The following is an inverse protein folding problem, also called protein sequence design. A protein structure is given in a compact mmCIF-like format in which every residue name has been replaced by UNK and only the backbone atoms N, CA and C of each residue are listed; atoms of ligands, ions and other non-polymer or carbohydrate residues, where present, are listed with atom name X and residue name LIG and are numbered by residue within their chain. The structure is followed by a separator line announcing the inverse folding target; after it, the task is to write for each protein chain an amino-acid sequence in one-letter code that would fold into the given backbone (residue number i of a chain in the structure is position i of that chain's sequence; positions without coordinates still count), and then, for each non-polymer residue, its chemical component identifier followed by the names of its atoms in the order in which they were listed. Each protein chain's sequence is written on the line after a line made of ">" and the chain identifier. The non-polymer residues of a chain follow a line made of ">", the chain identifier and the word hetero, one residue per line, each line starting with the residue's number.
data_IF_063760095054
#
_entry.id   IF_063760095054
#
_cell.length_a   1.000
_cell.length_b   1.000
_cell.length_c   1.000
_cell.angle_alpha   90.00
_cell.angle_beta   90.00
_cell.angle_gamma   90.00
#
_symmetry.space_group_name_H-M   'P 1'
#
loop_
_entity.id
_entity.type
_entity.pdbx_description
1 polymer ?
#
# COMPACT_ATOMS: atom_id res chain seq x y z
N UNK A 1 33.78 -10.98 26.53
CA UNK A 1 32.42 -10.50 25.63
C UNK A 1 31.53 -9.99 26.48
N UNK A 2 31.50 -8.21 26.28
CA UNK A 2 30.87 -7.29 27.28
C UNK A 2 29.29 -7.96 27.54
N UNK A 3 28.46 -7.86 28.62
CA UNK A 3 27.28 -8.42 29.06
C UNK A 3 26.23 -7.20 28.46
N UNK A 4 26.16 -7.61 26.84
CA UNK A 4 24.79 -7.22 26.06
C UNK A 4 23.55 -7.56 26.70
N UNK A 5 22.86 -7.00 27.33
CA UNK A 5 21.34 -7.07 28.15
C UNK A 5 20.48 -7.38 26.98
N UNK A 6 19.62 -8.56 26.69
CA UNK A 6 19.22 -8.86 25.87
C UNK A 6 18.00 -6.89 25.42
N UNK A 7 17.72 -7.07 24.06
CA UNK A 7 16.76 -5.92 23.91
C UNK A 7 15.68 -6.16 24.06
N UNK A 8 14.92 -5.54 25.48
CA UNK A 8 13.56 -6.24 25.80
C UNK A 8 12.49 -6.16 24.64
N UNK A 9 12.49 -5.63 23.65
CA UNK A 9 11.92 -5.67 22.87
C UNK A 9 11.82 -6.86 21.64
N UNK A 10 12.97 -7.14 21.95
CA UNK A 10 13.13 -8.70 20.90
C UNK A 10 12.83 -9.92 21.71
N UNK A 11 11.44 -9.76 21.11
CA UNK A 11 10.57 -11.29 22.10
C UNK A 11 10.42 -12.47 20.79
N UNK A 12 10.55 -13.55 21.27
CA UNK A 12 9.82 -14.72 20.83
C UNK A 12 8.64 -15.76 20.69
N UNK A 13 8.01 -16.65 20.28
CA UNK A 13 6.71 -17.30 20.35
C UNK A 13 5.97 -16.47 20.41
N UNK A 14 4.67 -16.88 20.35
CA UNK A 14 3.70 -15.71 20.23
C UNK A 14 3.84 -14.33 20.35
N UNK A 15 4.72 -13.72 21.04
CA UNK A 15 4.79 -12.43 20.97
C UNK A 15 5.87 -12.14 19.84
N UNK A 16 6.82 -13.35 19.17
CA UNK A 16 7.64 -13.27 18.08
C UNK A 16 7.21 -12.46 16.91
N UNK A 17 6.22 -11.56 16.51
CA UNK A 17 5.58 -11.18 15.28
C UNK A 17 6.20 -9.55 15.36
N UNK A 18 6.66 -9.15 14.14
CA UNK A 18 6.89 -7.95 14.05
C UNK A 18 6.65 -7.37 11.96
N UNK A 19 5.71 -6.74 12.32
CA UNK A 19 5.01 -6.45 11.69
C UNK A 19 6.61 -5.26 10.34
N UNK A 20 6.48 -5.18 8.85
CA UNK A 20 6.74 -4.47 8.30
C UNK A 20 6.20 -3.33 7.43
N UNK A 21 6.55 -2.02 7.60
CA UNK A 21 5.49 -0.85 6.77
C UNK A 21 5.87 0.29 6.28
N UNK A 22 6.27 0.95 5.46
CA UNK A 22 6.47 2.10 5.13
C UNK A 22 5.39 3.03 4.44
N UNK A 23 4.96 3.50 5.69
CA UNK A 23 3.66 4.59 5.86
C UNK A 23 2.33 3.38 6.06
N UNK A 24 1.01 4.65 5.85
CA UNK A 24 0.03 4.26 5.86
C UNK A 24 -0.89 4.71 4.39
N UNK A 25 -1.54 3.96 4.00
CA UNK A 25 -2.34 4.52 2.78
C UNK A 25 -3.96 4.03 2.49
N UNK A 26 -4.30 4.70 2.05
CA UNK A 26 -5.47 4.29 1.39
C UNK A 26 -5.75 3.87 0.34
N UNK A 27 -6.85 2.68 -0.07
CA UNK A 27 -7.27 2.60 -1.40
C UNK A 27 -7.60 3.58 -2.47
N UNK A 28 -8.47 4.65 -2.10
CA UNK A 28 -8.59 6.10 -2.05
C UNK A 28 -7.29 6.96 -2.46
N UNK A 29 -6.68 7.05 -1.89
CA UNK A 29 -5.16 7.64 -2.06
C UNK A 29 -4.46 7.20 -3.23
N UNK A 30 -4.63 5.85 -3.20
CA UNK A 30 -3.99 5.34 -4.58
C UNK A 30 -4.81 5.27 -5.74
N UNK A 31 -6.02 5.15 -5.79
CA UNK A 31 -6.67 5.63 -7.13
C UNK A 31 -6.80 6.92 -7.25
N UNK A 32 -6.89 7.71 -6.31
CA UNK A 32 -6.54 9.82 -7.03
C UNK A 32 -5.26 9.74 -7.55
N UNK A 33 -4.18 9.43 -6.54
CA UNK A 33 -2.86 8.81 -7.52
C UNK A 33 -2.38 8.34 -8.86
N UNK A 34 -3.12 7.76 -8.71
CA UNK A 34 -3.20 6.84 -10.38
C UNK A 34 -4.02 7.58 -11.67
N UNK A 35 -4.99 7.95 -10.90
CA UNK A 35 -5.90 9.30 -11.67
C UNK A 35 -5.13 10.16 -12.39
N UNK A 36 -4.25 11.10 -11.52
CA UNK A 36 -3.60 12.24 -11.63
C UNK A 36 -2.38 11.68 -12.94
N UNK A 37 -1.91 10.88 -12.36
CA UNK A 37 -0.39 10.71 -12.91
C UNK A 37 -1.01 10.08 -14.39
N UNK A 38 -2.43 9.41 -14.90
CA UNK A 38 -2.90 8.64 -16.09
C UNK A 38 -3.68 10.20 -16.55
N UNK A 39 -4.41 11.06 -15.83
CA UNK A 39 -4.81 11.94 -16.85
C UNK A 39 -3.15 13.21 -17.43
N UNK A 40 -2.44 13.01 -16.17
CA UNK A 40 -1.17 14.74 -16.81
C UNK A 40 -0.71 13.24 -18.02
N UNK A 41 -0.47 12.29 -17.86
CA UNK A 41 -0.46 11.88 -19.11
C UNK A 41 -1.16 11.62 -20.40
N UNK A 42 -2.47 11.74 -20.12
CA UNK A 42 -3.38 11.94 -21.12
C UNK A 42 -4.08 11.08 -21.49
N UNK A 43 -3.72 9.57 -21.15
CA UNK A 43 -4.51 8.53 -21.04
C UNK A 43 -6.05 8.85 -20.51
N UNK A 44 -6.59 9.65 -19.82
CA UNK A 44 -7.88 9.98 -19.36
C UNK A 44 -8.01 11.27 -19.71
N UNK A 45 -9.45 11.36 -19.46
CA UNK A 45 -9.84 13.06 -19.42
C UNK A 45 -10.13 13.54 -18.22
N UNK A 46 -10.07 12.77 -17.03
CA UNK A 46 -10.51 13.98 -15.78
C UNK A 46 -9.38 12.55 -14.69
N UNK A 47 -8.99 13.68 -13.77
CA UNK A 47 -8.38 12.86 -13.11
C UNK A 47 -9.40 12.61 -11.77
N UNK A 48 -10.92 12.88 -11.92
CA UNK A 48 -11.15 12.83 -10.72
C UNK A 48 -12.13 11.08 -10.63
N UNK A 49 -11.88 10.53 -9.44
CA UNK A 49 -12.12 9.39 -8.76
C UNK A 49 -13.37 9.06 -8.47
N UNK A 50 -14.09 8.77 -8.94
CA UNK A 50 -15.91 8.28 -8.84
C UNK A 50 -15.69 7.40 -7.17
N UNK A 51 -17.22 6.97 -6.71
CA UNK A 51 -17.22 6.32 -5.61
C UNK A 51 -18.80 5.42 -6.57
N UNK A 52 -18.24 3.70 -6.59
CA UNK A 52 -18.98 3.06 -7.03
C UNK A 52 -20.27 2.71 -6.19
N UNK A 53 -21.81 2.74 -6.50
CA UNK A 53 -22.78 2.27 -5.37
C UNK A 53 -22.59 1.10 -4.53
N UNK A 54 -22.98 0.20 -3.53
CA UNK A 54 -23.08 -0.96 -3.24
C UNK A 54 -24.00 -2.17 -4.28
N UNK A 55 -24.77 -1.60 -4.72
CA UNK A 55 -25.68 -2.40 -5.32
C UNK A 55 -25.15 -2.46 -7.17
N UNK A 56 -23.53 -1.72 -7.74
CA UNK A 56 -23.45 -1.87 -8.75
C UNK A 56 -21.92 -2.62 -8.67
N UNK A 57 -21.47 -2.69 -7.39
CA UNK A 57 -20.12 -2.81 -7.48
C UNK A 57 -19.82 -4.53 -7.35
N UNK A 58 -20.60 -5.25 -7.44
CA UNK A 58 -20.49 -6.98 -7.22
C UNK A 58 -20.35 -6.97 -9.12
N UNK A 59 -20.74 -6.34 -10.00
CA UNK A 59 -20.77 -5.86 -11.71
C UNK A 59 -19.52 -5.66 -11.84
N UNK A 60 -18.70 -4.60 -11.36
CA UNK A 60 -17.25 -3.96 -11.57
C UNK A 60 -16.72 -4.89 -11.22
N UNK A 61 -16.55 -5.21 -9.87
CA UNK A 61 -15.49 -6.14 -8.90
C UNK A 61 -16.26 -7.15 -8.45
N UNK A 62 -16.70 -8.65 -8.76
CA UNK A 62 -16.81 -9.73 -8.74
C UNK A 62 -16.27 -10.12 -7.60
N UNK A 63 -16.65 -10.55 -6.67
CA UNK A 63 -16.24 -11.82 -5.11
C UNK A 63 -15.34 -11.95 -5.50
N UNK A 64 -13.90 -12.68 -5.01
CA UNK A 64 -13.71 -11.49 -3.63
C UNK A 64 -13.64 -10.03 -3.55
N UNK A 65 -13.12 -9.29 -4.52
CA UNK A 65 -12.23 -8.49 -5.14
C UNK A 65 -13.11 -7.12 -4.46
N UNK A 66 -14.12 -7.11 -4.69
CA UNK A 66 -15.39 -6.30 -3.96
C UNK A 66 -14.79 -5.70 -2.26
N UNK A 67 -14.15 -6.81 -1.54
CA UNK A 67 -13.79 -6.74 0.04
C UNK A 67 -12.28 -6.24 0.25
N UNK A 68 -11.19 -6.85 -0.70
CA UNK A 68 -10.09 -5.94 -0.97
C UNK A 68 -9.68 -4.76 -1.15
N UNK A 69 -10.64 -4.00 -1.96
CA UNK A 69 -10.93 -2.80 -2.67
C UNK A 69 -11.14 -1.49 -1.87
N UNK A 70 -12.67 -2.12 -0.34
CA UNK A 70 -13.42 -1.64 0.22
C UNK A 70 -12.19 -1.49 1.78
N UNK A 71 -11.09 -2.20 1.71
CA UNK A 71 -10.21 -2.31 2.91
C UNK A 71 -9.04 -1.75 2.57
N UNK A 72 -8.79 -1.36 4.66
CA UNK A 72 -7.34 -0.37 4.36
C UNK A 72 -6.67 -1.59 5.51
N UNK A 73 -5.02 -1.75 4.66
CA UNK A 73 -3.80 -2.37 5.24
C UNK A 73 -3.85 -1.24 7.03
N UNK A 74 -3.93 -1.66 8.24
CA UNK A 74 -3.72 -1.33 9.30
C UNK A 74 -2.61 -1.17 10.13
N UNK A 75 -1.64 -2.53 9.49
CA UNK A 75 -0.72 -2.72 10.23
C UNK A 75 0.47 -1.93 10.65
N UNK A 76 0.86 -1.57 11.79
CA UNK A 76 2.02 -0.96 11.86
C UNK A 76 3.54 -1.92 12.99
N UNK A 77 4.40 -1.29 12.25
CA UNK A 77 5.75 -1.87 12.58
C UNK A 77 6.28 -1.25 14.09
N UNK A 78 5.26 -1.39 14.83
CA UNK A 78 5.72 -0.49 15.92
C UNK A 78 6.90 -1.12 16.86
N UNK A 79 6.40 -2.53 17.38
CA UNK A 79 7.77 -3.45 17.99
C UNK A 79 8.94 -3.14 16.54
N UNK A 80 9.15 -3.26 15.43
CA UNK A 80 10.47 -3.44 15.06
C UNK A 80 10.80 -1.74 14.94
N UNK A 81 10.24 -0.86 14.89
CA UNK A 81 10.89 0.35 15.22
C UNK A 81 11.32 0.90 16.36
N UNK A 82 11.07 -0.03 17.29
CA UNK A 82 11.58 0.33 18.99
C UNK A 82 13.48 -0.48 18.87
N UNK A 83 13.36 -1.58 17.90
CA UNK A 83 14.95 -2.20 17.54
C UNK A 83 15.40 -1.56 16.67
N UNK A 84 14.98 -0.62 16.57
CA UNK A 84 15.92 1.22 15.70
C UNK A 84 15.20 0.67 14.04
N UNK A 85 14.76 -0.15 13.60
CA UNK A 85 14.71 -0.60 12.30
C UNK A 85 13.76 0.73 11.86
N UNK A 86 14.24 0.81 10.30
CA UNK A 86 13.85 1.96 9.29
C UNK A 86 13.33 1.66 8.33
N UNK A 87 12.14 1.81 7.50
CA UNK A 87 12.14 1.40 6.09
C UNK A 87 13.15 2.01 5.27
N UNK A 88 13.61 0.65 4.13
CA UNK A 88 14.62 1.98 3.27
C UNK A 88 13.98 2.03 1.66
N UNK A 89 12.77 0.88 1.23
CA UNK A 89 12.20 1.17 0.23
C UNK A 89 11.39 2.39 -0.08
N UNK A 90 10.97 3.27 -0.79
CA UNK A 90 9.83 3.90 -1.33
C UNK A 90 8.88 3.97 -0.79
N UNK A 91 7.96 4.97 -0.42
CA UNK A 91 6.19 4.53 0.25
C UNK A 91 5.88 3.58 -0.69
N UNK A 92 4.39 3.20 -1.21
CA UNK A 92 3.69 2.77 -1.92
C UNK A 92 3.32 4.16 -2.98
N UNK A 93 2.82 4.93 -2.33
CA UNK A 93 2.05 6.24 -2.86
C UNK A 93 3.47 6.92 -4.33
N UNK A 94 5.04 6.79 -3.54
CA UNK A 94 6.11 7.28 -4.29
C UNK A 94 6.00 6.00 -5.26
N UNK A 95 5.93 4.61 -5.40
CA UNK A 95 6.25 3.91 -5.91
C UNK A 95 5.15 4.15 -7.62
N UNK A 96 4.01 4.63 -7.35
CA UNK A 96 2.77 4.73 -8.01
C UNK A 96 3.06 4.95 -9.59
N UNK A 97 3.96 5.91 -9.47
CA UNK A 97 4.07 6.63 -11.13
C UNK A 97 4.79 5.40 -11.98
N UNK A 98 6.13 4.84 -11.15
CA UNK A 98 6.57 3.64 -11.56
C UNK A 98 5.97 2.53 -12.40
N UNK A 99 5.01 2.38 -11.46
CA UNK A 99 3.94 1.30 -11.68
C UNK A 99 3.17 1.54 -12.95
N UNK A 100 2.65 2.48 -13.32
CA UNK A 100 1.68 3.16 -13.97
C UNK A 100 2.71 3.37 -15.30
N UNK A 101 4.26 3.72 -15.46
CA UNK A 101 4.88 3.38 -16.36
C UNK A 101 5.24 2.23 -17.22
N UNK A 102 5.54 1.13 -15.78
CA UNK A 102 5.66 -0.44 -16.52
C UNK A 102 4.30 -0.47 -16.80
N UNK A 103 3.27 -0.98 -16.52
CA UNK A 103 1.95 -1.40 -16.74
C UNK A 103 1.33 -0.82 -18.20
N UNK A 104 1.98 0.66 -18.51
CA UNK A 104 1.61 1.27 -19.43
C UNK A 104 2.70 1.07 -20.76
N UNK A 105 3.84 0.14 -20.39
CA UNK A 105 4.87 0.08 -21.15
C UNK A 105 4.43 -1.57 -21.64
N UNK A 106 4.31 -2.35 -20.73
CA UNK A 106 3.75 -3.47 -21.17
C UNK A 106 2.31 -4.17 -21.75
N UNK A 107 1.41 -3.27 -22.17
CA UNK A 107 0.21 -2.87 -22.79
C UNK A 107 0.43 -2.63 -24.52
N UNK A 108 1.42 -1.91 -24.17
CA UNK A 108 1.99 -1.44 -26.29
C UNK A 108 2.43 -2.78 -26.77
N UNK A 109 2.95 -3.60 -26.27
CA UNK A 109 3.34 -4.67 -27.05
C UNK A 109 1.89 -5.99 -27.22
#
# INVERSE_FOLDING_TARGET
>A
KPDVKPNPYLTTGREGYYFVENGRNTWREIFEKVSEILHKKGYIQSSKVASIPDDEINTVFPEPFRWFLGTQSNATAQRLRKLGWKPYRPSVLDAIEQEVDATISENKN
#
